data_IF_314191372472
#
_entry.id   IF_314191372472
#
_cell.length_a   1.000
_cell.length_b   1.000
_cell.length_c   1.000
_cell.angle_alpha   90.00
_cell.angle_beta   90.00
_cell.angle_gamma   90.00
#
_symmetry.space_group_name_H-M   'P 1'
#
loop_
_entity.id
_entity.type
_entity.pdbx_description
1 polymer ?
#
# COMPACT_ATOMS: atom_id res chain seq x y z
N UNK A 1 -11.50 18.04 15.16
CA UNK A 1 -11.80 17.09 15.61
C UNK A 1 -12.29 16.01 14.36
N UNK A 2 -12.01 15.04 14.86
CA UNK A 2 -11.93 13.71 13.78
C UNK A 2 -13.80 13.74 13.58
N UNK A 3 -14.21 13.90 12.68
CA UNK A 3 -15.73 13.17 12.46
C UNK A 3 -15.64 12.13 12.43
N UNK A 4 -16.24 11.21 13.18
CA UNK A 4 -16.94 9.68 13.42
C UNK A 4 -17.41 9.53 12.31
N UNK A 5 -16.46 8.35 11.70
CA UNK A 5 -16.79 8.20 10.16
C UNK A 5 -18.03 6.92 10.26
N UNK A 6 -19.26 7.09 10.05
CA UNK A 6 -20.04 5.74 10.17
C UNK A 6 -20.05 4.92 8.68
N UNK A 7 -19.75 3.60 9.18
CA UNK A 7 -19.40 2.58 7.88
C UNK A 7 -20.51 2.40 7.22
N UNK A 8 -20.84 2.40 5.69
CA UNK A 8 -21.20 1.84 5.33
C UNK A 8 -21.30 0.44 5.06
N UNK A 9 -22.04 -0.17 6.04
CA UNK A 9 -22.12 -2.21 6.31
C UNK A 9 -22.86 -2.71 5.30
N UNK A 10 -24.11 -2.16 4.95
CA UNK A 10 -25.01 -2.76 4.12
C UNK A 10 -24.07 -3.11 2.58
N UNK A 11 -23.88 -1.96 2.60
CA UNK A 11 -23.41 -2.33 1.03
C UNK A 11 -21.56 -3.12 0.64
N UNK A 12 -21.00 -2.57 1.91
CA UNK A 12 -19.53 -3.40 2.43
C UNK A 12 -19.95 -4.63 2.32
N UNK A 13 -20.84 -5.17 3.11
CA UNK A 13 -21.00 -6.65 2.89
C UNK A 13 -21.02 -7.48 1.21
N UNK A 14 -21.82 -6.56 0.52
CA UNK A 14 -21.83 -7.29 -0.72
C UNK A 14 -21.00 -7.39 -1.72
N UNK A 15 -20.07 -6.59 -1.06
CA UNK A 15 -18.33 -6.60 -1.49
C UNK A 15 -17.62 -8.39 -0.97
N UNK A 16 -17.11 -8.73 -2.11
CA UNK A 16 -16.33 -9.92 -1.74
C UNK A 16 -14.82 -9.77 -2.09
N UNK A 17 -13.87 -9.80 -1.09
CA UNK A 17 -12.55 -9.15 -1.57
C UNK A 17 -11.81 -10.89 -1.36
N UNK A 18 -10.73 -10.55 -2.68
CA UNK A 18 -10.08 -11.82 -2.74
C UNK A 18 -8.54 -10.95 -2.30
N UNK A 19 -8.05 -11.62 -1.52
CA UNK A 19 -6.80 -10.81 -0.98
C UNK A 19 -5.46 -11.69 -1.49
N UNK A 20 -4.61 -11.14 -2.35
CA UNK A 20 -4.10 -11.79 -3.10
C UNK A 20 -2.23 -11.95 -2.72
N UNK A 21 -1.69 -12.52 -2.16
CA UNK A 21 -0.09 -11.84 -1.52
C UNK A 21 0.70 -13.08 -2.36
N UNK A 22 1.79 -12.62 -3.53
CA UNK A 22 2.73 -12.61 -3.76
C UNK A 22 3.75 -13.43 -3.01
N UNK A 23 4.02 -14.32 -2.66
CA UNK A 23 5.03 -14.77 -1.43
C UNK A 23 6.18 -15.79 -2.01
N UNK A 24 7.33 -14.63 -2.10
CA UNK A 24 8.56 -15.48 -3.06
C UNK A 24 9.36 -16.21 -1.49
N UNK A 25 9.50 -17.20 -1.97
CA UNK A 25 10.40 -18.05 -0.82
C UNK A 25 9.06 -18.76 0.30
N UNK A 26 7.67 -18.73 -0.09
CA UNK A 26 6.91 -18.98 0.48
C UNK A 26 6.81 -18.22 2.67
N UNK A 27 7.44 -16.97 2.52
CA UNK A 27 7.61 -16.33 4.19
C UNK A 27 6.98 -14.64 3.56
N UNK A 28 6.29 -14.49 4.63
CA UNK A 28 5.69 -13.00 5.32
C UNK A 28 6.41 -12.62 6.14
N UNK A 29 6.40 -11.29 6.52
CA UNK A 29 6.54 -10.43 7.70
C UNK A 29 6.11 -10.34 8.56
N UNK A 30 6.41 -10.63 9.87
CA UNK A 30 5.60 -10.53 11.05
C UNK A 30 4.53 -9.82 11.44
N UNK A 31 4.78 -8.67 11.21
CA UNK A 31 4.24 -7.86 11.05
C UNK A 31 2.75 -7.80 10.16
N UNK A 32 3.28 -8.09 8.73
CA UNK A 32 1.85 -8.31 7.87
C UNK A 32 1.07 -9.56 8.41
N UNK A 33 1.70 -10.76 8.70
CA UNK A 33 0.60 -11.63 9.79
C UNK A 33 0.07 -10.94 10.76
N UNK A 34 0.05 -10.16 11.98
CA UNK A 34 -0.71 -9.16 12.49
C UNK A 34 -1.75 -8.52 12.33
N UNK A 35 -0.77 -7.32 11.13
CA UNK A 35 -2.41 -7.06 10.22
C UNK A 35 -3.19 -8.09 9.33
N UNK A 36 -2.88 -8.96 9.19
CA UNK A 36 -3.72 -10.21 8.10
C UNK A 36 -4.67 -10.38 9.43
N UNK A 37 -4.40 -10.73 10.75
CA UNK A 37 -5.26 -11.33 11.73
C UNK A 37 -6.23 -10.77 12.17
N UNK A 38 -5.73 -9.42 12.44
CA UNK A 38 -6.28 -8.06 13.01
C UNK A 38 -7.36 -8.33 12.10
N UNK A 39 -7.33 -8.35 10.49
CA UNK A 39 -8.08 -7.77 9.46
C UNK A 39 -9.60 -9.02 9.52
N UNK A 40 -9.02 -10.00 9.46
CA UNK A 40 -9.74 -11.03 9.40
C UNK A 40 -11.13 -10.97 10.63
N UNK A 41 -10.25 -10.54 11.31
CA UNK A 41 -10.97 -10.52 12.74
C UNK A 41 -11.97 -8.89 12.90
N UNK A 42 -11.66 -8.35 12.19
CA UNK A 42 -12.86 -7.30 11.96
C UNK A 42 -13.51 -7.38 11.47
N UNK A 43 -13.08 -7.93 9.54
CA UNK A 43 -14.08 -8.15 8.65
C UNK A 43 -14.81 -9.63 9.11
N UNK A 44 -14.45 -10.82 9.90
CA UNK A 44 -15.49 -10.85 10.07
C UNK A 44 -17.02 -10.41 11.50
N UNK A 45 -16.62 -9.24 12.42
CA UNK A 45 -17.60 -8.64 12.89
C UNK A 45 -18.62 -7.61 11.88
N UNK A 46 -17.61 -7.46 11.57
CA UNK A 46 -18.82 -6.02 10.23
C UNK A 46 -19.00 -7.69 9.14
N UNK A 47 -19.25 -8.53 9.02
CA UNK A 47 -19.84 -9.41 8.12
C UNK A 47 -19.40 -8.92 6.73
N UNK A 48 -18.06 -8.86 6.45
CA UNK A 48 -17.42 -8.33 5.06
C UNK A 48 -16.79 -9.94 4.73
N UNK A 49 -16.92 -10.43 3.62
CA UNK A 49 -16.48 -11.63 3.31
C UNK A 49 -14.88 -11.18 2.71
N UNK A 50 -14.22 -11.91 2.89
CA UNK A 50 -12.46 -11.57 2.67
C UNK A 50 -11.71 -13.66 2.64
N UNK A 51 -11.67 -13.39 1.03
CA UNK A 51 -11.17 -14.99 0.42
C UNK A 51 -9.62 -14.20 0.81
N UNK A 52 -8.58 -15.00 0.93
CA UNK A 52 -7.25 -15.09 1.21
C UNK A 52 -6.50 -15.95 0.17
N UNK A 53 -5.40 -15.58 -0.10
CA UNK A 53 -4.79 -16.04 -1.95
C UNK A 53 -3.44 -16.07 -1.19
N UNK A 54 -2.88 -16.53 -1.12
CA UNK A 54 -1.17 -17.10 -1.39
C UNK A 54 -0.48 -17.46 -2.36
N UNK A 55 0.45 -16.78 -3.42
CA UNK A 55 1.11 -17.40 -4.55
C UNK A 55 2.89 -17.49 -4.29
N UNK A 56 2.83 -18.52 -3.91
CA UNK A 56 4.06 -19.12 -3.20
C UNK A 56 5.23 -19.38 -4.29
N UNK A 57 6.30 -18.71 -3.86
CA UNK A 57 7.71 -19.11 -4.81
C UNK A 57 7.77 -19.12 -6.19
N UNK A 58 7.09 -18.20 -6.69
CA UNK A 58 6.58 -17.26 -8.06
C UNK A 58 7.92 -16.40 -7.92
N UNK A 59 9.07 -16.52 -8.67
CA UNK A 59 10.14 -15.43 -8.70
C UNK A 59 10.36 -14.36 -9.54
N UNK A 60 9.22 -14.13 -10.31
CA UNK A 60 8.94 -13.18 -11.31
C UNK A 60 7.57 -12.15 -11.02
N UNK A 61 7.76 -11.38 -10.46
CA UNK A 61 6.61 -10.09 -9.98
C UNK A 61 5.63 -10.29 -10.73
N UNK A 62 6.00 -9.88 -12.25
CA UNK A 62 4.77 -9.62 -13.14
C UNK A 62 4.18 -10.69 -13.54
N UNK A 63 4.50 -11.79 -13.39
CA UNK A 63 3.99 -13.22 -13.55
C UNK A 63 3.12 -13.55 -12.25
N UNK A 64 3.86 -13.72 -11.25
CA UNK A 64 3.08 -13.99 -9.83
C UNK A 64 1.78 -12.67 -10.12
N UNK A 65 1.57 -11.29 -9.86
CA UNK A 65 0.42 -10.61 -10.43
C UNK A 65 -0.32 -11.37 -11.40
N UNK A 66 0.05 -11.50 -12.43
CA UNK A 66 -0.85 -12.02 -13.50
C UNK A 66 -1.40 -13.58 -12.83
N UNK A 67 -0.83 -14.29 -12.21
CA UNK A 67 -1.50 -15.66 -11.30
C UNK A 67 -2.55 -15.29 -10.50
N UNK A 68 -1.83 -14.53 -9.72
CA UNK A 68 -3.15 -13.63 -9.45
C UNK A 68 -4.37 -13.76 -9.34
N UNK A 69 -4.51 -12.44 -10.18
CA UNK A 69 -5.66 -11.97 -11.21
C UNK A 69 -6.18 -13.07 -12.03
N UNK A 70 -5.40 -14.07 -12.74
CA UNK A 70 -5.82 -15.26 -13.19
C UNK A 70 -6.88 -16.07 -12.28
N UNK A 71 -6.55 -16.36 -11.18
CA UNK A 71 -6.94 -17.01 -9.47
C UNK A 71 -8.14 -16.51 -9.40
N UNK A 72 -8.13 -15.36 -9.19
CA UNK A 72 -9.69 -13.96 -8.48
C UNK A 72 -10.81 -13.58 -9.60
N UNK A 73 -9.85 -14.31 -11.00
CA UNK A 73 -10.91 -14.26 -12.26
C UNK A 73 -12.25 -15.24 -12.12
N UNK A 74 -11.17 -16.47 -11.68
CA UNK A 74 -12.00 -17.59 -11.24
C UNK A 74 -13.01 -18.14 -10.10
N UNK A 75 -13.07 -16.49 -9.26
CA UNK A 75 -13.31 -16.99 -8.41
C UNK A 75 -15.03 -16.24 -8.45
N UNK A 76 -15.81 -16.17 -7.19
CA UNK A 76 -16.45 -15.45 -7.09
C UNK A 76 -16.45 -13.80 -7.08
N UNK A 77 -15.17 -13.23 -6.32
CA UNK A 77 -14.78 -12.22 -5.46
C UNK A 77 -15.20 -11.26 -6.71
N UNK A 78 -15.93 -9.86 -5.73
CA UNK A 78 -15.74 -8.73 -6.69
C UNK A 78 -14.88 -8.16 -6.77
N UNK A 79 -13.98 -7.72 -5.88
CA UNK A 79 -12.45 -6.98 -5.78
C UNK A 79 -11.26 -7.72 -5.85
N UNK A 80 -10.19 -7.54 -6.46
CA UNK A 80 -8.88 -8.01 -5.71
C UNK A 80 -8.29 -6.45 -5.09
N UNK A 81 -7.72 -7.49 -3.89
CA UNK A 81 -6.99 -6.57 -3.08
C UNK A 81 -5.48 -7.08 -2.99
N UNK A 82 -4.39 -6.56 -3.64
CA UNK A 82 -3.11 -6.94 -3.72
C UNK A 82 -2.73 -6.44 -2.21
N UNK A 83 -1.83 -6.94 -1.51
CA UNK A 83 -1.24 -6.67 -0.38
C UNK A 83 0.50 -7.31 -0.91
N UNK A 84 1.31 -7.20 -0.81
CA UNK A 84 3.02 -7.49 -0.27
C UNK A 84 3.43 -7.68 0.58
N UNK A 85 3.43 -9.19 0.81
CA UNK A 85 3.86 -9.70 1.71
C UNK A 85 4.57 -9.63 2.97
N UNK A 86 5.53 -8.19 2.91
CA UNK A 86 6.20 -6.97 3.78
C UNK A 86 5.38 -5.72 3.82
N UNK A 87 3.92 -5.52 3.68
CA UNK A 87 3.50 -4.36 4.00
C UNK A 87 2.93 -4.66 5.49
N UNK A 88 2.85 -3.46 6.30
CA UNK A 88 1.75 -3.32 7.18
C UNK A 88 0.88 -2.53 7.40
N UNK A 89 -0.75 -2.56 7.68
CA UNK A 89 -1.62 -2.19 7.95
C UNK A 89 -2.51 -2.41 9.18
N UNK A 90 -3.22 -0.95 9.50
CA UNK A 90 -4.00 -1.10 10.62
C UNK A 90 -5.50 -1.53 9.51
N UNK A 91 -6.15 -2.75 10.31
CA UNK A 91 -7.55 -3.21 9.65
C UNK A 91 -8.91 -2.03 9.55
N UNK A 92 -8.51 -1.04 10.60
CA UNK A 92 -9.19 0.02 9.71
C UNK A 92 -9.28 1.19 9.04
N UNK A 93 -7.95 0.82 8.48
CA UNK A 93 -7.95 1.63 7.03
C UNK A 93 -8.32 1.18 6.03
N UNK A 94 -8.16 -0.32 6.10
CA UNK A 94 -8.73 -1.30 5.01
C UNK A 94 -10.31 -1.06 5.49
N UNK A 95 -10.40 -1.38 6.50
CA UNK A 95 -12.27 -1.17 6.04
C UNK A 95 -12.51 0.44 5.42
N UNK A 96 -12.33 1.68 5.85
CA UNK A 96 -12.29 2.76 5.29
C UNK A 96 -12.27 2.90 3.88
N UNK A 97 -11.29 2.51 3.14
CA UNK A 97 -10.74 1.69 2.05
C UNK A 97 -12.20 1.53 1.39
N UNK A 98 -12.84 0.34 1.77
CA UNK A 98 -13.79 -0.67 1.76
C UNK A 98 -15.42 0.32 1.50
N UNK A 99 -15.33 1.31 2.70
CA UNK A 99 -16.03 2.05 2.55
C UNK A 99 -16.15 3.15 1.61
N UNK A 100 -15.19 3.72 1.72
CA UNK A 100 -15.03 4.64 0.34
C UNK A 100 -15.33 4.04 -1.26
N UNK A 101 -15.11 2.57 -1.43
CA UNK A 101 -15.24 2.27 -2.86
C UNK A 101 -16.92 1.93 -2.54
N UNK A 102 -17.44 1.52 -1.24
CA UNK A 102 -18.97 1.01 -1.22
C UNK A 102 -19.85 2.52 -1.48
N UNK A 103 -19.40 3.42 -1.16
CA UNK A 103 -20.13 4.61 -1.25
C UNK A 103 -19.90 5.23 -2.66
N UNK A 104 -19.01 5.44 -3.35
CA UNK A 104 -18.78 5.62 -4.84
C UNK A 104 -18.35 4.44 -5.88
N UNK A 105 -19.00 3.26 -6.28
CA UNK A 105 -18.03 1.96 -6.64
C UNK A 105 -17.68 2.68 -7.89
N UNK A 106 -18.37 3.66 -8.71
CA UNK A 106 -17.98 3.97 -9.89
C UNK A 106 -16.94 4.80 -9.92
N UNK A 107 -16.51 5.40 -9.01
CA UNK A 107 -15.66 6.40 -9.08
C UNK A 107 -14.12 5.69 -8.29
N UNK A 108 -14.23 5.01 -7.37
CA UNK A 108 -12.84 4.31 -6.74
C UNK A 108 -12.79 3.05 -7.58
N UNK A 109 -12.80 2.30 -9.00
CA UNK A 109 -12.57 1.54 -9.33
C UNK A 109 -11.12 0.64 -8.90
N UNK A 110 -10.21 1.81 -8.93
CA UNK A 110 -8.32 1.22 -8.28
C UNK A 110 -8.34 2.53 -7.45
N UNK A 111 -8.11 1.90 -6.48
CA UNK A 111 -7.40 2.73 -5.16
C UNK A 111 -6.39 1.91 -4.28
N UNK A 112 -5.62 2.75 -4.30
CA UNK A 112 -4.60 2.67 -3.40
C UNK A 112 -3.86 3.18 -2.15
N UNK A 113 -3.37 2.62 -0.95
CA UNK A 113 -2.70 3.39 0.11
C UNK A 113 -1.57 3.28 -0.48
N UNK A 114 -0.85 4.26 0.76
CA UNK A 114 0.50 4.74 0.24
C UNK A 114 1.74 4.11 1.38
N UNK A 115 2.49 3.87 0.84
CA UNK A 115 3.89 3.34 1.46
C UNK A 115 4.83 3.86 1.60
N UNK A 116 6.12 3.57 2.35
CA UNK A 116 7.58 4.10 2.04
C UNK A 116 8.10 2.81 1.07
N UNK A 117 9.35 3.70 0.31
CA UNK A 117 10.09 2.61 -0.06
C UNK A 117 11.30 2.42 1.06
N UNK A 118 11.93 1.53 0.30
CA UNK A 118 12.89 0.70 1.76
C UNK A 118 14.37 1.69 2.07
N UNK A 119 14.25 2.72 1.84
CA UNK A 119 15.17 3.97 2.18
C UNK A 119 14.70 4.53 2.80
N UNK A 120 15.94 5.12 3.68
CA UNK A 120 16.08 6.64 4.89
C UNK A 120 16.29 7.97 4.34
N UNK A 121 15.71 8.13 4.04
CA UNK A 121 16.41 10.17 3.53
C UNK A 121 16.59 11.11 4.87
N UNK A 122 17.96 10.84 5.27
CA UNK A 122 18.42 11.22 6.13
C UNK A 122 18.47 13.05 6.10
N UNK A 123 18.26 13.61 4.69
CA UNK A 123 18.28 14.57 4.29
C UNK A 123 16.39 15.36 4.74
N UNK A 124 15.87 14.77 4.72
CA UNK A 124 14.48 14.68 5.14
C UNK A 124 14.22 15.17 6.62
N UNK A 125 15.03 13.96 7.48
CA UNK A 125 14.62 13.53 9.08
C UNK A 125 16.01 14.95 9.42
N UNK A 126 16.74 15.37 9.41
CA UNK A 126 18.28 16.31 9.41
C UNK A 126 16.99 17.90 9.13
N UNK A 127 16.36 17.77 8.26
CA UNK A 127 15.41 19.02 8.28
C UNK A 127 14.08 19.22 9.09
N UNK A 128 13.58 18.33 9.26
CA UNK A 128 12.45 18.15 10.03
C UNK A 128 13.26 18.30 11.62
N UNK A 129 14.40 17.64 11.91
CA UNK A 129 14.49 17.89 13.52
C UNK A 129 15.57 19.14 13.45
N UNK A 130 15.43 20.26 12.13
CA UNK A 130 16.00 21.28 12.84
C UNK A 130 14.79 22.44 12.83
N UNK A 131 13.35 22.25 12.24
CA UNK A 131 12.37 22.75 12.70
C UNK A 131 12.41 23.28 13.99
N UNK A 132 12.44 22.10 15.01
CA UNK A 132 12.11 22.16 16.34
C UNK A 132 10.26 21.37 16.20
N UNK A 133 9.78 21.23 15.13
CA UNK A 133 8.29 20.99 15.48
C UNK A 133 8.32 19.58 16.07
N UNK A 134 9.29 18.56 16.55
CA UNK A 134 9.43 17.36 16.92
C UNK A 134 10.32 17.14 17.86
N UNK A 135 10.68 17.89 18.59
CA UNK A 135 11.41 18.22 20.04
C UNK A 135 10.39 17.57 21.43
N UNK A 136 9.11 17.83 21.26
CA UNK A 136 8.03 17.05 21.85
C UNK A 136 8.21 15.54 22.18
N UNK A 137 8.39 15.06 20.54
CA UNK A 137 8.17 14.19 20.08
C UNK A 137 9.47 13.52 19.10
N UNK A 138 10.68 13.02 19.36
CA UNK A 138 11.44 12.57 18.19
C UNK A 138 11.47 11.29 17.49
N UNK A 139 10.92 10.92 18.12
CA UNK A 139 10.08 9.38 17.45
C UNK A 139 9.34 9.37 15.72
N UNK A 140 8.55 10.85 15.96
CA UNK A 140 7.93 10.70 14.89
C UNK A 140 8.74 10.89 13.65
N UNK A 141 9.71 11.42 14.10
CA UNK A 141 11.03 11.64 13.00
C UNK A 141 11.21 10.55 12.04
N UNK A 142 11.04 9.32 12.43
CA UNK A 142 10.57 7.81 11.84
C UNK A 142 10.00 8.09 10.62
N UNK A 143 8.41 8.45 10.54
CA UNK A 143 8.14 8.70 9.57
C UNK A 143 8.32 9.86 8.81
N UNK A 144 8.91 10.71 8.91
CA UNK A 144 9.58 11.59 7.76
C UNK A 144 11.03 11.14 7.08
N UNK A 145 11.27 10.03 7.34
CA UNK A 145 12.88 9.28 6.67
C UNK A 145 12.45 8.88 5.43
N UNK A 146 10.87 8.81 5.25
CA UNK A 146 10.35 7.60 3.85
C UNK A 146 10.22 8.46 3.04
N UNK A 147 10.73 7.91 1.38
CA UNK A 147 9.85 8.23 0.66
C UNK A 147 8.55 7.26 -0.26
N UNK A 148 7.86 8.05 -0.07
CA UNK A 148 7.13 7.80 -1.13
C UNK A 148 6.38 7.23 -2.43
N UNK A 149 6.23 6.51 -2.93
CA UNK A 149 5.34 6.44 -3.82
C UNK A 149 4.04 7.66 -4.35
N UNK A 150 4.15 8.56 -4.80
CA UNK A 150 3.07 9.05 -4.75
C UNK A 150 3.69 10.65 -5.79
N UNK A 151 2.19 9.83 -7.07
CA UNK A 151 3.20 10.76 -7.97
C UNK A 151 1.12 11.29 -8.73
N UNK A 152 0.57 12.38 -8.03
CA UNK A 152 -0.63 13.45 -8.39
C UNK A 152 -0.14 13.73 -9.71
N UNK A 153 -2.27 13.83 -10.17
CA UNK A 153 -2.06 13.77 -11.61
C UNK A 153 -1.45 15.29 -11.71
N UNK A 154 -1.03 16.01 -12.62
CA UNK A 154 -0.39 17.12 -12.50
C UNK A 154 -1.70 18.62 -12.92
N UNK A 155 -2.29 17.64 -13.42
CA UNK A 155 -3.76 18.25 -14.69
C UNK A 155 -4.45 18.48 -13.24
N UNK A 156 -4.99 17.40 -12.68
CA UNK A 156 -5.75 18.10 -10.72
C UNK A 156 -4.53 18.54 -10.33
N UNK A 157 -3.84 18.79 -9.85
CA UNK A 157 -2.75 19.30 -9.11
C UNK A 157 -1.73 20.22 -9.42
N UNK A 158 -1.96 21.01 -10.29
CA UNK A 158 -1.07 21.49 -11.15
C UNK A 158 0.38 22.36 -10.38
N UNK A 159 -0.31 22.98 -9.01
CA UNK A 159 0.89 23.63 -7.93
C UNK A 159 1.33 22.31 -7.29
N UNK A 160 1.16 20.95 -7.57
CA UNK A 160 1.87 20.34 -6.91
C UNK A 160 1.71 19.78 -5.13
N UNK A 161 -0.05 20.16 -5.00
CA UNK A 161 -0.13 20.72 -3.94
C UNK A 161 -1.65 19.77 -3.84
N UNK A 162 -1.58 18.61 -3.37
CA UNK A 162 -2.77 17.57 -3.64
C UNK A 162 -3.09 17.52 -2.06
N UNK A 163 -4.72 17.32 -1.89
CA UNK A 163 -5.17 16.97 -0.35
C UNK A 163 -4.82 16.14 0.34
N UNK A 164 -4.37 15.73 1.54
CA UNK A 164 -4.00 15.09 2.37
C UNK A 164 -5.02 14.56 3.11
N UNK A 165 -6.00 14.66 3.32
CA UNK A 165 -6.87 13.74 3.86
C UNK A 165 -8.63 13.30 3.18
N UNK A 166 -8.01 13.52 1.92
CA UNK A 166 -9.18 12.99 0.59
C UNK A 166 -8.74 12.08 -0.29
N UNK A 167 -9.23 10.94 -0.96
CA UNK A 167 -8.67 10.46 -1.84
C UNK A 167 -7.68 11.32 -2.79
N UNK A 168 -7.00 11.47 -3.79
CA UNK A 168 -6.18 12.09 -4.47
C UNK A 168 -5.93 11.29 -5.57
N UNK A 169 -6.28 11.96 -7.38
CA UNK A 169 -5.89 11.00 -8.40
C UNK A 169 -4.71 11.44 -8.69
N UNK A 170 -4.08 9.99 -8.84
CA UNK A 170 -2.26 9.97 -8.92
C UNK A 170 -2.28 9.34 -10.65
N UNK A 171 -1.14 9.44 -11.18
CA UNK A 171 -0.85 8.86 -12.62
C UNK A 171 -0.61 7.45 -12.17
N UNK A 172 0.16 7.22 -11.36
CA UNK A 172 0.38 5.56 -10.90
C UNK A 172 0.52 5.43 -9.72
N UNK A 173 -0.33 4.08 -9.80
CA UNK A 173 -0.27 3.02 -8.38
C UNK A 173 0.57 2.36 -7.61
N UNK A 174 1.26 2.35 -6.77
CA UNK A 174 1.70 0.79 -6.74
C UNK A 174 1.01 -0.10 -5.59
N UNK A 175 1.06 -1.54 -6.17
CA UNK A 175 0.39 -2.74 -5.61
C UNK A 175 0.73 -3.35 -4.99
N UNK A 176 1.38 -2.67 -3.96
CA UNK A 176 1.89 -3.26 -2.45
C UNK A 176 0.63 -3.07 -1.59
N UNK A 177 -0.47 -2.25 -1.86
CA UNK A 177 -1.73 -2.02 -1.57
C UNK A 177 -2.61 -1.86 -2.16
N UNK A 178 -3.56 -2.14 -3.24
CA UNK A 178 -3.93 -2.00 -4.06
C UNK A 178 -5.51 -2.91 -4.03
N UNK A 179 -6.58 -1.87 -4.32
CA UNK A 179 -7.63 -2.51 -4.68
C UNK A 179 -8.33 -2.47 -5.88
N UNK A 180 -8.72 -3.59 -6.44
CA UNK A 180 -9.13 -3.57 -7.82
C UNK A 180 -10.69 -3.84 -8.18
N UNK A 181 -11.68 -3.24 -8.85
CA UNK A 181 -13.14 -3.68 -9.46
C UNK A 181 -12.66 -4.42 -10.31
N UNK A 182 -13.67 -5.86 -10.14
CA UNK A 182 -13.52 -7.06 -11.36
C UNK A 182 -13.52 -6.60 -12.57
N UNK A 183 -14.52 -5.78 -13.02
CA UNK A 183 -14.73 -5.22 -13.98
C UNK A 183 -13.64 -4.77 -14.96
N UNK A 184 -12.91 -3.60 -13.86
CA UNK A 184 -11.46 -3.39 -14.38
C UNK A 184 -10.44 -4.31 -15.70
N UNK A 185 -10.33 -5.68 -15.57
CA UNK A 185 -9.87 -6.88 -15.78
C UNK A 185 -10.43 -6.91 -17.23
N UNK A 186 -12.15 -6.89 -17.24
CA UNK A 186 -12.38 -7.53 -18.62
C UNK A 186 -12.70 -6.00 -19.10
N UNK A 187 -12.74 -4.91 -19.29
CA UNK A 187 -12.37 -3.87 -19.92
C UNK A 187 -10.89 -3.73 -20.63
N UNK A 188 -10.00 -3.53 -19.45
CA UNK A 188 -8.30 -3.84 -19.51
C UNK A 188 -8.21 -5.32 -20.98
N UNK A 189 -8.57 -6.27 -20.45
CA UNK A 189 -8.68 -7.76 -21.39
C UNK A 189 -9.06 -7.17 -23.25
N UNK A 190 -10.55 -6.91 -22.67
CA UNK A 190 -11.01 -6.12 -24.08
C UNK A 190 -10.55 -5.42 -25.06
N UNK A 191 -10.11 -4.57 -24.38
CA UNK A 191 -9.09 -3.29 -25.44
C UNK A 191 -7.66 -3.41 -25.27
N UNK A 192 -7.04 -4.68 -24.53
CA UNK A 192 -5.85 -5.50 -25.17
C UNK A 192 -5.40 -6.87 -25.46
N UNK A 193 -6.25 -7.57 -26.07
CA UNK A 193 -6.61 -8.65 -26.56
C UNK A 193 -4.86 -9.73 -26.86
N UNK A 194 -4.23 -8.78 -27.38
CA UNK A 194 -2.45 -9.00 -27.60
C UNK A 194 -2.08 -9.74 -26.19
N UNK A 195 -2.36 -9.01 -25.34
CA UNK A 195 -1.90 -9.35 -24.13
C UNK A 195 -2.25 -10.86 -23.58
N UNK A 196 -2.68 -11.60 -24.48
CA UNK A 196 -3.34 -13.18 -23.66
C UNK A 196 -2.74 -14.09 -24.22
N UNK A 197 -1.25 -14.62 -23.22
CA UNK A 197 -0.57 -15.51 -23.25
C UNK A 197 -0.78 -17.03 -22.76
N UNK A 198 -0.09 -17.76 -23.28
CA UNK A 198 -0.27 -19.31 -22.49
C UNK A 198 1.21 -19.25 -21.18
N UNK A 199 1.29 -20.16 -20.41
CA UNK A 199 1.66 -19.55 -19.23
C UNK A 199 2.83 -21.24 -19.53
N UNK A 200 4.46 -20.73 -19.37
CA UNK A 200 5.03 -21.56 -19.49
C UNK A 200 5.17 -22.39 -17.96
N UNK A 201 5.15 -22.18 -16.93
CA UNK A 201 5.62 -22.52 -15.27
C UNK A 201 4.08 -22.88 -14.92
N UNK A 202 3.67 -23.77 -15.16
CA UNK A 202 2.24 -24.29 -14.72
C UNK A 202 2.69 -25.12 -13.74
N UNK A 203 2.11 -25.06 -12.55
CA UNK A 203 2.47 -26.45 -11.09
C UNK A 203 1.27 -26.86 -11.58
N UNK A 204 1.54 -28.14 -11.36
CA UNK A 204 0.20 -29.26 -11.21
C UNK A 204 -0.86 -28.89 -10.61
N UNK A 205 -2.16 -28.59 -11.13
CA UNK A 205 -3.00 -28.32 -10.58
C UNK A 205 -3.83 -26.52 -10.50
N UNK A 206 -3.16 -25.92 -10.43
CA UNK A 206 -3.29 -24.64 -10.93
C UNK A 206 -4.07 -23.61 -12.25
N UNK A 207 -3.07 -24.73 -13.41
CA UNK A 207 -3.80 -23.86 -14.98
C UNK A 207 -4.03 -25.08 -15.35
N UNK A 208 -5.10 -25.36 -16.06
CA UNK A 208 -5.23 -26.12 -17.13
C UNK A 208 -4.06 -26.39 -17.96
N UNK A 209 -3.50 -27.54 -18.82
CA UNK A 209 -2.81 -27.44 -19.99
C UNK A 209 -3.48 -26.71 -21.18
N UNK A 210 -2.70 -25.38 -21.36
CA UNK A 210 -3.37 -24.81 -22.63
C UNK A 210 -4.32 -23.66 -21.87
N UNK A 211 -4.18 -23.50 -20.75
CA UNK A 211 -5.12 -22.52 -20.36
C UNK A 211 -4.17 -21.35 -20.03
N UNK A 212 -5.19 -20.26 -21.20
CA UNK A 212 -4.63 -18.70 -21.49
C UNK A 212 -4.98 -17.83 -20.42
N UNK A 213 -4.21 -17.06 -20.12
CA UNK A 213 -4.12 -15.73 -19.13
C UNK A 213 -3.68 -14.34 -19.72
N UNK A 214 -4.16 -13.34 -19.38
CA UNK A 214 -3.82 -12.12 -19.50
C UNK A 214 -2.55 -11.48 -18.75
N UNK A 215 -1.58 -10.30 -19.62
CA UNK A 215 -0.14 -10.09 -19.02
C UNK A 215 -1.32 -8.59 -18.54
N UNK A 216 -1.70 -8.63 -17.38
CA UNK A 216 -2.05 -7.62 -16.94
C UNK A 216 -1.03 -6.64 -16.39
N UNK A 217 -0.14 -6.99 -15.92
CA UNK A 217 0.98 -6.90 -15.31
C UNK A 217 2.53 -7.44 -15.69
N UNK A 218 2.91 -6.11 -16.50
CA UNK A 218 4.17 -6.47 -16.83
C UNK A 218 4.87 -4.77 -17.25
N UNK A 219 6.28 -5.09 -17.37
CA UNK A 219 7.36 -4.30 -17.64
C UNK A 219 7.62 -3.71 -18.94
N UNK A 220 7.37 -2.32 -19.45
CA UNK A 220 7.51 -2.10 -20.53
C UNK A 220 8.20 -0.70 -20.94
N UNK A 221 8.88 -0.31 -22.10
CA UNK A 221 9.31 0.91 -22.34
C UNK A 221 8.01 1.25 -22.74
N UNK A 222 7.65 2.60 -22.67
CA UNK A 222 6.41 2.97 -23.21
C UNK A 222 6.79 4.42 -24.28
N UNK A 223 5.52 5.01 -24.74
CA UNK A 223 6.34 5.34 -25.81
C UNK A 223 6.97 7.08 -25.67
N UNK A 224 6.97 7.30 -24.53
CA UNK A 224 8.27 8.42 -24.32
C UNK A 224 9.75 7.87 -23.93
N UNK A 225 9.62 6.78 -23.69
CA UNK A 225 11.01 5.91 -23.54
C UNK A 225 11.05 6.36 -21.89
N UNK A 226 9.96 5.79 -21.14
CA UNK A 226 10.14 5.68 -19.79
C UNK A 226 9.99 4.04 -19.61
N UNK A 227 10.97 3.63 -18.47
CA UNK A 227 10.84 2.41 -18.11
C UNK A 227 9.76 2.45 -17.35
N UNK A 228 8.60 1.15 -17.72
CA UNK A 228 7.67 0.75 -16.64
C UNK A 228 7.83 -0.27 -15.86
N UNK A 229 7.55 -0.20 -14.68
CA UNK A 229 7.18 -1.26 -13.62
C UNK A 229 5.47 -1.67 -13.95
N UNK A 230 5.41 -3.00 -13.58
CA UNK A 230 4.39 -3.70 -13.69
C UNK A 230 3.21 -2.95 -13.52
N UNK A 231 3.08 -2.43 -12.22
CA UNK A 231 2.24 -1.55 -11.60
C UNK A 231 2.23 -0.25 -12.69
N UNK A 232 2.90 0.54 -13.01
CA UNK A 232 2.94 1.82 -13.56
C UNK A 232 2.68 1.41 -15.08
N UNK A 233 2.22 0.14 -15.81
CA UNK A 233 2.43 -0.15 -16.80
C UNK A 233 0.77 -0.60 -16.85
N UNK A 234 0.17 -1.22 -15.80
CA UNK A 234 -0.89 -1.14 -15.61
C UNK A 234 -1.54 -0.14 -15.52
N UNK A 235 -1.47 0.68 -14.04
CA UNK A 235 -1.87 2.11 -14.08
C UNK A 235 -1.83 3.14 -15.45
N UNK A 236 -1.03 3.29 -16.40
CA UNK A 236 -0.79 3.92 -17.23
C UNK A 236 -1.85 3.16 -18.60
N UNK A 237 -2.32 1.95 -18.72
CA UNK A 237 -3.36 1.33 -19.69
C UNK A 237 -4.78 1.31 -18.67
N UNK A 238 -4.74 0.94 -17.55
CA UNK A 238 -6.13 1.69 -17.00
C UNK A 238 -6.84 3.36 -17.33
N UNK A 239 -5.51 4.56 -17.22
CA UNK A 239 -6.01 5.18 -17.29
C UNK A 239 -5.71 5.87 -19.12
N UNK A 240 -5.30 4.77 -19.96
CA UNK A 240 -5.79 5.78 -20.99
C UNK A 240 -7.53 4.82 -21.48
N UNK A 241 -7.86 4.14 -20.95
CA UNK A 241 -8.76 3.05 -20.91
C UNK A 241 -10.26 4.40 -20.05
N UNK A 242 -10.00 5.49 -19.59
CA UNK A 242 -10.62 6.27 -18.95
C UNK A 242 -10.95 5.55 -17.47
N UNK A 243 -10.15 5.13 -16.95
CA UNK A 243 -9.99 4.37 -15.56
C UNK A 243 -9.26 5.27 -14.59
N UNK A 244 -9.57 5.98 -13.45
CA UNK A 244 -9.02 7.10 -12.29
C UNK A 244 -8.26 5.96 -11.88
N UNK A 245 -7.00 6.16 -11.44
CA UNK A 245 -6.37 5.45 -10.03
C UNK A 245 -6.42 6.51 -9.06
N UNK A 246 -6.44 6.04 -7.92
CA UNK A 246 -6.80 6.95 -6.65
C UNK A 246 -6.03 6.16 -5.59
N UNK A 247 -5.46 7.45 -4.47
CA UNK A 247 -4.89 7.19 -3.69
C UNK A 247 -5.32 8.09 -2.33
N UNK A 248 -4.68 7.33 -1.41
CA UNK A 248 -5.54 7.68 0.17
C UNK A 248 -4.46 7.83 1.08
N UNK A 249 -3.92 8.89 0.70
CA UNK A 249 -2.38 10.21 1.52
C UNK A 249 -2.83 9.73 3.26
N UNK A 250 -4.10 9.33 3.81
CA UNK A 250 -4.27 9.66 5.01
C UNK A 250 -4.50 8.14 5.54
N UNK A 251 -4.05 7.26 4.85
CA UNK A 251 -3.30 5.93 5.86
C UNK A 251 -1.83 5.86 5.71
N UNK A 252 -1.89 5.44 6.74
CA UNK A 252 -0.41 5.54 7.13
C UNK A 252 -0.09 3.46 7.20
N UNK A 253 0.85 3.42 6.34
CA UNK A 253 1.11 1.68 5.65
C UNK A 253 2.48 2.15 6.45
N UNK A 254 3.52 0.59 6.74
CA UNK A 254 4.93 0.40 6.64
C UNK A 254 5.06 -0.45 6.20
N UNK A 255 6.31 -0.45 5.62
CA UNK A 255 7.39 -1.37 4.67
C UNK A 255 8.19 -2.08 5.23
N UNK A 256 8.01 -3.38 5.63
CA UNK A 256 8.90 -4.26 6.25
C UNK A 256 9.91 -4.55 6.01
N UNK A 257 11.65 -4.01 6.42
CA UNK A 257 12.67 -4.80 5.16
C UNK A 257 14.09 -5.19 5.78
N UNK A 258 14.69 -5.64 5.81
CA UNK A 258 16.26 -5.76 6.15
C UNK A 258 17.04 -4.14 6.19
N UNK A 259 17.14 -4.04 7.05
CA UNK A 259 18.32 -3.12 7.31
C UNK A 259 19.51 -3.15 8.42
N UNK A 260 20.90 -2.35 7.82
CA UNK A 260 22.12 -2.57 8.51
C UNK A 260 22.31 -1.41 9.85
N UNK A 261 22.28 -1.67 10.74
CA UNK A 261 22.33 -0.71 11.91
C UNK A 261 23.79 -0.61 12.25
N UNK A 262 24.02 0.89 12.20
CA UNK A 262 25.43 1.43 12.16
C UNK A 262 25.40 1.87 13.39
N UNK A 263 26.82 1.78 14.19
CA UNK A 263 26.78 2.70 15.34
C UNK A 263 28.57 3.37 15.37
N UNK A 264 29.11 4.31 15.72
CA UNK A 264 30.66 4.98 16.20
C UNK A 264 30.35 5.66 17.47
N UNK A 265 31.18 4.93 18.42
CA UNK A 265 31.12 5.61 19.68
C UNK A 265 31.97 7.02 19.55
N UNK A 266 32.74 7.14 18.32
CA UNK A 266 33.67 8.49 18.03
C UNK A 266 32.58 9.30 17.78
N UNK A 267 32.16 9.11 16.74
CA UNK A 267 31.10 9.82 15.84
C UNK A 267 30.63 10.15 16.99
N UNK A 268 29.32 9.72 17.67
CA UNK A 268 28.91 9.93 18.28
C UNK A 268 29.40 10.83 19.60
N UNK A 269 30.53 10.93 20.18
CA UNK A 269 31.21 11.30 21.55
C UNK A 269 31.98 12.64 20.80
N UNK A 270 31.91 13.10 18.97
CA UNK A 270 31.99 14.13 18.74
C UNK A 270 30.94 15.40 18.53
N UNK A 271 29.77 14.36 18.50
CA UNK A 271 28.23 15.52 18.23
C UNK A 271 27.86 15.52 19.75
N UNK A 272 29.02 14.93 20.97
CA UNK A 272 28.26 15.43 22.05
C UNK A 272 26.64 14.40 22.52
N UNK A 273 26.72 13.59 21.50
CA UNK A 273 25.96 12.32 21.90
C UNK A 273 26.27 11.04 22.50
N UNK A 274 25.46 10.74 23.85
CA UNK A 274 25.82 9.62 24.59
C UNK A 274 25.76 8.75 23.62
N UNK A 275 27.07 7.36 23.80
CA UNK A 275 26.54 6.05 23.57
C UNK A 275 25.34 5.07 23.69
N UNK A 276 24.97 5.31 24.50
CA UNK A 276 23.59 4.62 25.36
C UNK A 276 22.47 5.73 25.50
N UNK A 277 21.05 4.87 25.64
CA UNK A 277 20.64 5.73 25.57
C UNK A 277 20.54 6.68 27.12
N UNK A 278 20.38 8.16 27.14
CA UNK A 278 20.51 9.05 28.37
C UNK A 278 18.92 8.99 29.00
N UNK A 279 19.12 8.27 30.18
CA UNK A 279 17.48 7.99 31.04
C UNK A 279 16.90 9.57 31.27
N UNK A 280 17.52 10.62 31.60
CA UNK A 280 17.27 12.09 31.55
C UNK A 280 16.45 12.47 30.49
N UNK A 281 16.90 12.28 29.09
CA UNK A 281 16.57 12.53 28.04
C UNK A 281 15.09 12.19 27.63
N UNK A 282 15.26 10.69 28.29
CA UNK A 282 13.96 9.91 28.14
C UNK A 282 12.83 10.22 29.14
N UNK A 283 13.35 11.12 30.30
CA UNK A 283 12.41 11.32 31.18
C UNK A 283 11.71 12.95 30.62
N UNK A 284 12.30 13.96 30.52
CA UNK A 284 11.84 15.29 29.10
C UNK A 284 11.01 14.96 28.53
N UNK A 285 11.61 13.97 27.93
CA UNK A 285 10.15 13.82 26.22
C UNK A 285 9.11 12.93 27.08
N UNK A 286 9.07 12.34 27.84
CA UNK A 286 8.04 12.19 29.22
C UNK A 286 7.01 12.75 29.46
N UNK A 287 7.47 14.02 30.08
CA UNK A 287 6.75 14.62 30.53
C UNK A 287 6.60 15.92 29.94
N UNK A 288 7.02 15.97 28.91
CA UNK A 288 6.42 16.79 27.93
C UNK A 288 4.93 16.43 27.12
N UNK A 289 5.37 15.19 26.56
CA UNK A 289 3.96 14.45 26.10
C UNK A 289 2.91 14.35 27.41
N UNK A 290 3.37 14.48 28.51
CA UNK A 290 1.99 14.69 29.72
C UNK A 290 1.46 15.78 29.91
N UNK A 291 2.11 16.82 29.26
CA UNK A 291 2.32 18.10 29.74
C UNK A 291 1.09 18.51 28.62
N UNK A 292 1.75 18.20 27.46
CA UNK A 292 0.58 18.71 26.22
C UNK A 292 -0.65 17.99 26.41
N UNK A 293 -0.69 16.51 26.71
CA UNK A 293 -2.33 15.46 26.85
C UNK A 293 -3.07 16.45 27.96
N UNK A 294 -2.76 16.91 29.07
CA UNK A 294 -3.40 17.78 29.88
C UNK A 294 -3.90 18.90 29.49
N UNK A 295 -3.06 19.97 28.81
CA UNK A 295 -3.37 21.52 27.76
C UNK A 295 -4.51 20.99 26.76
N UNK A 296 -4.45 19.67 26.19
CA UNK A 296 -5.36 19.45 24.94
C UNK A 296 -7.20 18.87 25.84
N UNK A 297 -6.76 18.76 26.70
CA UNK A 297 -8.19 18.16 27.44
C UNK A 297 -8.85 19.03 28.32
N UNK A 298 -8.46 20.57 28.63
CA UNK A 298 -8.45 21.80 29.12
C UNK A 298 -9.13 22.70 28.54
#
# INVERSE_FOLDING_TARGET
MSKEIQLNLEEMRKMKIFLATPMYGGMCNGMYTKSLMDTTSVAMQYGVPIQIYYLFNESLITRARNYCVANFLKSDATHLLFIDSDIHWNAMDLMYMLHLVSEKPELYRIICALYPKKTIAWEKILHAAKSGAYDDNPWDLEKIGGDLVFNPLPEEYPNGQAPIYEPVKIKEGATGFMLIERSVFKEYADAHPELLYTPDHVREGEFALNEKIYAYFDCIINEQNRYLSEDYMFSEYCRDLGIDIWALPMIELMHCGAYTFQGSVIKMAQAGVHATIDPETIKKVHDNKAKKAQKNSS
#
